data_IF_525737181259
#
_entry.id   IF_525737181259
#
_cell.length_a   1.000
_cell.length_b   1.000
_cell.length_c   1.000
_cell.angle_alpha   90.00
_cell.angle_beta   90.00
_cell.angle_gamma   90.00
#
_symmetry.space_group_name_H-M   'P 1'
#
loop_
_entity.id
_entity.type
_entity.pdbx_description
1 polymer ?
#
# COMPACT_ATOMS: atom_id res chain seq x y z
N UNK A 1 -19.93 46.18 52.06
CA UNK A 1 -20.26 47.04 50.54
C UNK A 1 -19.08 46.74 49.46
N UNK A 2 -19.52 46.42 48.39
CA UNK A 2 -18.31 46.00 47.05
C UNK A 2 -19.00 45.19 46.11
N UNK A 3 -19.76 45.01 45.93
CA UNK A 3 -20.33 43.91 44.67
C UNK A 3 -19.30 44.01 43.70
N UNK A 4 -18.57 43.05 43.26
CA UNK A 4 -18.33 43.17 41.60
C UNK A 4 -18.99 41.72 41.11
N UNK A 5 -19.65 42.18 39.93
CA UNK A 5 -20.22 41.04 38.73
C UNK A 5 -19.12 40.70 38.24
N UNK A 6 -18.71 39.94 37.69
CA UNK A 6 -17.81 39.35 36.71
C UNK A 6 -18.67 38.68 35.72
N UNK A 7 -18.92 39.21 34.50
CA UNK A 7 -19.39 38.45 33.60
C UNK A 7 -18.96 37.17 33.34
N UNK A 8 -18.87 35.80 33.22
CA UNK A 8 -18.58 34.60 32.71
C UNK A 8 -19.30 34.70 31.26
N UNK A 9 -18.68 34.77 30.29
CA UNK A 9 -18.79 34.66 28.71
C UNK A 9 -17.80 33.63 28.54
N UNK A 10 -18.50 32.43 28.08
CA UNK A 10 -18.35 31.07 27.68
C UNK A 10 -17.29 31.31 26.72
N UNK A 11 -16.43 30.80 26.54
CA UNK A 11 -15.07 30.49 25.04
C UNK A 11 -15.79 29.23 24.89
N UNK A 12 -15.72 28.82 23.41
CA UNK A 12 -16.31 27.72 22.76
C UNK A 12 -15.32 27.29 22.77
N UNK A 13 -14.90 25.91 23.78
CA UNK A 13 -13.47 25.37 23.31
C UNK A 13 -13.26 24.96 21.52
N UNK A 14 -11.81 25.12 21.80
CA UNK A 14 -11.30 25.00 20.27
C UNK A 14 -11.04 22.92 20.28
N UNK A 15 -11.61 22.60 19.50
CA UNK A 15 -11.42 20.91 19.34
C UNK A 15 -10.02 20.77 18.97
N UNK A 16 -9.52 20.19 20.26
CA UNK A 16 -7.79 19.26 19.79
C UNK A 16 -8.24 18.62 19.20
N UNK A 17 -6.82 18.70 17.89
CA UNK A 17 -6.75 17.98 16.91
C UNK A 17 -6.15 16.30 17.84
N UNK A 18 -6.40 15.29 16.53
CA UNK A 18 -6.11 14.28 17.64
C UNK A 18 -4.25 13.95 17.18
N UNK A 19 -3.43 14.98 16.72
CA UNK A 19 -1.88 15.25 17.21
C UNK A 19 -1.96 15.44 18.49
N UNK A 20 -2.93 16.84 18.46
CA UNK A 20 -2.69 17.54 19.85
C UNK A 20 -2.69 16.53 21.36
N UNK A 21 -3.89 15.56 20.46
CA UNK A 21 -4.33 14.96 22.05
C UNK A 21 -3.20 13.37 22.33
N UNK A 22 -2.46 13.58 20.85
CA UNK A 22 -1.25 12.38 20.89
C UNK A 22 -0.32 12.92 22.03
N UNK A 23 0.28 14.10 21.38
CA UNK A 23 1.16 15.47 22.09
C UNK A 23 1.12 15.32 23.94
N UNK A 24 -0.27 15.44 23.99
CA UNK A 24 -0.21 15.49 25.82
C UNK A 24 -0.25 14.04 26.33
N UNK A 25 -0.25 12.85 25.11
CA UNK A 25 0.05 11.45 26.12
C UNK A 25 0.94 10.90 25.72
N UNK A 26 2.36 11.73 25.68
CA UNK A 26 3.72 11.13 25.36
C UNK A 26 3.81 10.32 24.30
N UNK A 27 3.22 10.47 23.23
CA UNK A 27 3.34 9.34 22.24
C UNK A 27 4.36 9.85 21.34
N UNK A 28 5.35 9.28 21.30
CA UNK A 28 6.83 9.40 19.90
C UNK A 28 5.66 10.35 18.93
N UNK A 29 6.58 11.30 18.18
CA UNK A 29 5.86 12.26 17.15
C UNK A 29 6.09 11.19 15.84
N UNK A 30 4.13 11.13 15.74
CA UNK A 30 3.99 10.40 14.38
C UNK A 30 5.06 10.55 13.02
N UNK A 31 5.37 10.02 12.46
CA UNK A 31 5.73 10.58 11.13
C UNK A 31 4.65 10.36 10.15
N UNK A 32 5.55 11.24 9.62
CA UNK A 32 4.86 11.84 8.15
C UNK A 32 3.85 10.16 7.35
N UNK A 33 1.87 10.77 7.01
CA UNK A 33 1.12 9.70 6.75
C UNK A 33 1.93 9.77 5.10
N UNK A 34 2.19 8.60 4.78
CA UNK A 34 2.62 8.14 3.39
C UNK A 34 1.45 7.38 2.38
N UNK A 35 1.13 7.88 1.43
CA UNK A 35 -0.02 7.50 0.71
C UNK A 35 0.28 6.61 -0.64
N UNK A 36 0.03 5.14 -1.31
CA UNK A 36 0.49 4.56 -2.13
C UNK A 36 -0.86 4.30 -3.17
N UNK A 37 -0.54 4.81 -4.03
CA UNK A 37 -1.63 4.57 -5.06
C UNK A 37 -1.24 3.17 -6.17
N UNK A 38 -2.28 2.06 -6.15
CA UNK A 38 -2.16 0.80 -6.82
C UNK A 38 -2.75 0.70 -7.81
N UNK A 39 -2.18 1.27 -9.10
CA UNK A 39 -2.84 0.89 -10.65
C UNK A 39 -2.38 -0.17 -11.14
N UNK A 40 -1.40 -0.78 -10.69
CA UNK A 40 -1.14 -2.18 -11.22
C UNK A 40 -1.88 -3.22 -10.93
N UNK A 41 -2.54 -3.32 -9.19
CA UNK A 41 -3.42 -4.10 -8.66
C UNK A 41 -4.83 -3.66 -9.42
N UNK A 42 -5.15 -2.47 -9.20
CA UNK A 42 -6.70 -2.49 -9.86
C UNK A 42 -6.57 -2.95 -11.73
N UNK A 43 -5.61 -2.97 -12.32
CA UNK A 43 -5.22 -3.21 -13.79
C UNK A 43 -5.48 -4.61 -14.20
N UNK A 44 -4.23 -5.48 -13.14
CA UNK A 44 -3.81 -6.82 -13.23
C UNK A 44 -5.26 -8.00 -13.07
N UNK A 45 -5.94 -7.33 -12.17
CA UNK A 45 -7.47 -8.28 -12.42
C UNK A 45 -8.20 -7.41 -12.81
N UNK A 46 -8.19 -6.72 -13.72
CA UNK A 46 -9.27 -6.29 -14.89
C UNK A 46 -9.42 -7.29 -15.80
N UNK A 47 -10.86 -7.82 -16.18
CA UNK A 47 -11.10 -8.65 -16.96
C UNK A 47 -11.01 -8.22 -18.22
N UNK A 48 -11.43 -6.99 -18.90
CA UNK A 48 -10.67 -6.00 -20.05
C UNK A 48 -9.48 -6.06 -20.41
N UNK A 49 -8.82 -5.72 -21.77
CA UNK A 49 -7.63 -5.54 -22.25
C UNK A 49 -7.70 -4.31 -21.95
N UNK A 50 -6.95 -3.57 -21.27
CA UNK A 50 -6.60 -2.31 -21.66
C UNK A 50 -5.32 -2.13 -21.88
N UNK A 51 -5.36 -0.50 -23.38
CA UNK A 51 -3.79 -0.45 -24.04
C UNK A 51 -2.51 0.07 -23.40
N UNK A 52 -1.64 0.23 -23.57
CA UNK A 52 -0.60 0.68 -23.17
C UNK A 52 -0.71 2.09 -23.20
N UNK A 53 -1.17 2.71 -23.82
CA UNK A 53 -1.48 3.96 -24.72
C UNK A 53 -2.23 4.43 -23.40
N UNK A 54 -3.46 3.67 -22.77
CA UNK A 54 -4.62 4.13 -21.63
C UNK A 54 -3.72 3.91 -20.54
N UNK A 55 -2.74 2.88 -20.04
CA UNK A 55 -2.05 2.62 -19.16
C UNK A 55 -1.13 4.01 -18.59
N UNK A 56 -0.30 4.48 -20.11
CA UNK A 56 0.30 5.94 -19.95
C UNK A 56 -0.54 7.24 -19.36
N UNK A 57 -1.83 7.16 -20.20
CA UNK A 57 -2.28 8.61 -19.69
C UNK A 57 -2.93 8.36 -18.28
N UNK A 58 -2.99 7.62 -17.89
CA UNK A 58 -3.91 6.87 -16.53
C UNK A 58 -2.39 7.33 -15.31
N UNK A 59 -1.57 6.54 -16.06
CA UNK A 59 -0.16 6.92 -14.80
C UNK A 59 0.14 8.02 -14.59
N UNK A 60 0.48 8.68 -16.06
CA UNK A 60 1.06 10.08 -15.98
C UNK A 60 0.12 11.60 -15.57
N UNK A 61 -1.13 11.04 -15.05
CA UNK A 61 -2.43 11.78 -14.53
C UNK A 61 -1.74 11.27 -12.69
N UNK A 62 -1.78 10.33 -12.45
CA UNK A 62 -1.41 9.80 -10.88
C UNK A 62 0.23 10.42 -10.56
N UNK A 63 1.09 10.46 -11.42
CA UNK A 63 2.06 11.08 -11.04
C UNK A 63 2.04 12.33 -10.18
N UNK A 64 1.10 13.25 -11.54
CA UNK A 64 0.89 14.68 -11.01
C UNK A 64 -0.19 15.04 -9.21
N UNK A 65 -0.77 14.09 -9.21
CA UNK A 65 -1.49 13.74 -7.72
C UNK A 65 -0.77 14.20 -6.69
N UNK A 66 0.41 13.69 -6.47
CA UNK A 66 1.70 13.67 -6.09
C UNK A 66 1.68 12.74 -4.77
N UNK A 67 1.00 11.64 -4.71
CA UNK A 67 1.26 10.38 -3.73
C UNK A 67 2.82 9.98 -3.65
N UNK A 68 3.10 9.64 -2.47
CA UNK A 68 4.20 8.86 -1.66
C UNK A 68 4.92 8.07 -2.88
N UNK A 69 4.23 7.34 -3.31
CA UNK A 69 4.47 6.23 -3.96
C UNK A 69 3.59 5.79 -4.97
N UNK A 70 3.92 5.25 -6.00
CA UNK A 70 3.02 4.17 -7.20
C UNK A 70 3.09 2.96 -7.42
N UNK A 71 2.48 1.87 -7.42
CA UNK A 71 2.31 0.52 -7.71
C UNK A 71 1.91 0.68 -8.91
N UNK A 72 2.63 0.89 -9.86
CA UNK A 72 2.75 1.04 -11.39
C UNK A 72 2.88 0.37 -12.07
N UNK A 73 3.41 -0.49 -11.65
CA UNK A 73 3.45 -2.23 -12.76
C UNK A 73 4.54 -3.48 -12.07
N UNK A 74 4.41 -4.53 -13.05
CA UNK A 74 4.62 -5.70 -12.63
C UNK A 74 5.71 -6.59 -13.84
N UNK A 75 7.24 -7.40 -13.00
CA UNK A 75 7.77 -7.53 -14.26
C UNK A 75 7.68 -9.33 -13.54
N UNK A 76 6.12 -9.88 -13.20
CA UNK A 76 6.16 -11.24 -12.77
C UNK A 76 5.28 -11.91 -14.33
N UNK A 77 5.79 -13.48 -14.68
CA UNK A 77 5.60 -13.69 -15.87
C UNK A 77 4.56 -13.35 -16.61
N UNK A 78 4.42 -12.84 -17.71
CA UNK A 78 3.54 -12.23 -18.67
C UNK A 78 2.31 -13.22 -19.17
N UNK A 79 2.71 -14.75 -18.88
CA UNK A 79 2.04 -15.67 -18.85
C UNK A 79 0.64 -16.05 -17.28
N UNK A 80 1.41 -15.77 -16.57
CA UNK A 80 0.89 -15.11 -15.33
C UNK A 80 -0.15 -14.44 -15.03
N UNK A 81 0.01 -12.80 -15.84
CA UNK A 81 0.13 -11.58 -15.81
C UNK A 81 -0.10 -10.73 -16.91
N UNK A 82 -0.82 -11.14 -17.92
CA UNK A 82 -0.44 -10.82 -19.54
C UNK A 82 -0.90 -9.58 -19.28
N UNK A 83 -1.40 -8.87 -18.85
CA UNK A 83 -2.29 -7.44 -18.32
C UNK A 83 -1.07 -6.19 -18.15
N UNK A 84 0.46 -7.08 -17.23
CA UNK A 84 1.61 -6.40 -17.01
C UNK A 84 2.64 -6.42 -17.78
N UNK A 85 2.00 -7.69 -18.83
CA UNK A 85 3.15 -7.75 -19.89
C UNK A 85 4.24 -6.60 -20.82
N UNK A 86 3.53 -5.51 -20.78
CA UNK A 86 3.82 -4.18 -21.30
C UNK A 86 4.73 -3.10 -20.47
N UNK A 87 4.60 -3.63 -18.89
CA UNK A 87 5.59 -3.20 -18.02
C UNK A 87 6.51 -2.06 -18.43
N UNK A 88 7.55 -2.95 -18.73
CA UNK A 88 9.01 -2.50 -19.44
C UNK A 88 8.95 -1.48 -20.32
N UNK A 89 8.08 -1.46 -21.26
CA UNK A 89 7.73 -0.35 -22.58
C UNK A 89 6.92 1.10 -21.88
N UNK A 90 6.12 0.62 -20.65
CA UNK A 90 5.34 1.65 -20.30
C UNK A 90 7.09 2.42 -19.37
N UNK A 91 7.54 2.22 -18.63
CA UNK A 91 8.42 2.45 -17.52
C UNK A 91 9.89 3.29 -18.72
N UNK A 92 9.70 2.45 -19.70
CA UNK A 92 11.08 3.10 -20.99
C UNK A 92 10.38 4.31 -20.88
N UNK A 93 9.02 4.79 -22.00
CA UNK A 93 8.22 5.57 -22.28
C UNK A 93 8.35 6.78 -21.14
N UNK A 94 7.69 6.68 -20.24
CA UNK A 94 7.96 7.50 -18.84
C UNK A 94 9.11 8.15 -18.80
N UNK A 95 9.85 7.23 -18.41
CA UNK A 95 11.58 7.86 -18.57
C UNK A 95 12.21 8.45 -19.92
N UNK A 96 11.55 8.28 -21.23
CA UNK A 96 12.14 8.86 -21.76
C UNK A 96 11.58 10.30 -22.10
N UNK A 97 9.92 10.45 -21.45
CA UNK A 97 9.49 11.56 -21.34
C UNK A 97 9.84 12.76 -19.86
N UNK A 98 11.33 12.03 -19.52
CA UNK A 98 11.58 12.79 -18.13
C UNK A 98 10.46 13.22 -17.28
N UNK A 99 9.60 12.59 -16.88
CA UNK A 99 8.10 12.96 -15.91
C UNK A 99 8.79 12.88 -14.30
N UNK A 100 9.95 12.27 -14.16
CA UNK A 100 10.43 11.46 -12.89
C UNK A 100 11.17 13.08 -12.00
N UNK A 101 11.29 13.95 -13.17
CA UNK A 101 12.42 15.09 -13.17
C UNK A 101 11.06 16.01 -12.06
N UNK A 102 9.88 15.68 -12.85
CA UNK A 102 8.36 16.89 -12.11
C UNK A 102 7.62 16.15 -11.18
N UNK A 103 8.04 14.87 -10.59
CA UNK A 103 7.37 14.43 -9.76
C UNK A 103 8.21 14.08 -8.23
N UNK A 104 7.88 14.01 -7.10
CA UNK A 104 8.18 13.24 -6.07
C UNK A 104 8.07 12.21 -6.19
N UNK A 105 6.80 11.72 -6.62
CA UNK A 105 6.29 10.05 -6.30
C UNK A 105 7.22 9.35 -6.87
N UNK A 106 8.16 8.56 -5.90
CA UNK A 106 8.37 7.23 -5.97
C UNK A 106 7.42 6.13 -6.72
N UNK A 107 8.38 5.11 -8.02
CA UNK A 107 8.24 3.77 -8.62
C UNK A 107 8.24 3.10 -7.69
N UNK A 108 6.97 2.05 -7.46
CA UNK A 108 7.17 0.72 -7.03
C UNK A 108 6.58 -0.28 -8.16
N UNK A 109 7.36 -1.63 -7.95
CA UNK A 109 6.83 -2.77 -9.83
C UNK A 109 7.07 -4.20 -8.63
N UNK A 110 6.18 -4.93 -8.81
CA UNK A 110 6.22 -5.87 -8.43
C UNK A 110 7.38 -6.89 -9.32
N UNK A 111 7.67 -7.82 -8.34
CA UNK A 111 8.82 -8.83 -8.85
C UNK A 111 8.57 -9.99 -7.91
N UNK A 112 8.50 -11.29 -8.63
CA UNK A 112 7.90 -12.69 -8.12
C UNK A 112 9.15 -13.85 -7.96
N UNK A 113 10.41 -13.51 -8.96
CA UNK A 113 11.34 -14.41 -9.36
C UNK A 113 12.89 -13.53 -9.74
N UNK A 114 13.25 -14.54 -9.84
CA UNK A 114 15.10 -13.55 -9.61
C UNK A 114 15.04 -13.27 -11.08
N UNK A 115 14.52 -13.53 -12.25
CA UNK A 115 14.41 -12.71 -13.92
C UNK A 115 13.77 -11.51 -13.76
N UNK A 116 12.46 -11.72 -13.32
CA UNK A 116 11.40 -9.87 -12.96
C UNK A 116 12.34 -9.12 -12.21
N UNK A 117 13.46 -9.65 -10.99
CA UNK A 117 13.94 -8.63 -9.96
C UNK A 117 14.81 -8.08 -11.00
N UNK A 118 16.07 -8.69 -11.67
CA UNK A 118 16.78 -8.50 -12.43
C UNK A 118 16.40 -7.18 -13.25
N UNK A 119 15.34 -7.66 -14.44
CA UNK A 119 15.00 -6.86 -15.74
C UNK A 119 14.17 -5.57 -14.70
N UNK A 120 13.89 -5.58 -13.18
CA UNK A 120 13.10 -4.56 -12.76
C UNK A 120 14.28 -3.19 -12.43
N UNK A 121 15.28 -3.71 -11.81
CA UNK A 121 16.88 -2.80 -11.41
C UNK A 121 17.36 -2.04 -12.74
N UNK A 122 16.61 -2.65 -13.44
CA UNK A 122 17.39 -1.95 -15.14
C UNK A 122 17.07 -0.40 -15.31
N UNK A 123 15.96 -0.68 -14.10
CA UNK A 123 15.29 0.72 -14.70
C UNK A 123 15.51 2.02 -13.76
N UNK A 124 16.10 2.98 -14.05
CA UNK A 124 16.77 4.13 -12.86
C UNK A 124 15.29 5.02 -12.14
N UNK A 125 14.07 4.88 -12.73
CA UNK A 125 12.66 4.99 -12.41
C UNK A 125 12.36 4.75 -11.00
N UNK A 126 12.64 3.10 -10.89
CA UNK A 126 12.06 2.39 -10.05
C UNK A 126 13.05 2.46 -9.28
N UNK A 127 12.14 2.70 -7.42
CA UNK A 127 12.55 3.31 -6.63
C UNK A 127 12.12 2.12 -5.67
N UNK A 128 11.30 1.02 -5.94
CA UNK A 128 11.56 0.36 -4.88
C UNK A 128 10.61 -1.37 -5.96
N UNK A 129 10.77 -2.09 -5.34
CA UNK A 129 10.53 -3.75 -5.87
C UNK A 129 9.60 -3.90 -4.76
N UNK A 130 8.47 -4.45 -4.92
CA UNK A 130 7.56 -5.16 -4.48
C UNK A 130 7.37 -6.65 -3.76
N UNK A 131 7.64 -7.49 -3.29
CA UNK A 131 7.60 -8.88 -2.95
C UNK A 131 6.29 -9.63 -2.36
N UNK A 132 5.66 -9.96 -3.30
CA UNK A 132 4.27 -11.02 -2.24
C UNK A 132 5.03 -11.86 -1.69
N UNK A 133 4.36 -12.26 -0.39
CA UNK A 133 5.28 -13.25 0.40
C UNK A 133 3.98 -13.39 1.38
N UNK A 134 3.64 -14.97 1.61
CA UNK A 134 2.12 -15.22 2.32
C UNK A 134 2.63 -16.21 3.66
N UNK A 135 2.04 -15.78 5.17
CA UNK A 135 2.01 -16.43 5.78
C UNK A 135 0.69 -18.22 5.72
N UNK A 136 0.14 -18.08 4.62
CA UNK A 136 -0.57 -18.81 4.07
C UNK A 136 -0.05 -19.64 3.39
N UNK A 137 0.59 -21.39 3.74
CA UNK A 137 1.13 -21.49 2.84
C UNK A 137 0.63 -22.49 1.66
N UNK A 138 -1.12 -22.25 2.23
CA UNK A 138 -1.34 -22.83 0.51
C UNK A 138 -1.71 -21.65 -0.45
N UNK A 139 -1.97 -20.37 0.05
CA UNK A 139 -1.85 -18.93 -0.86
C UNK A 139 -0.82 -18.76 -1.47
N UNK A 140 0.49 -19.30 -0.38
CA UNK A 140 2.11 -19.21 -1.50
C UNK A 140 2.45 -19.98 -2.32
N UNK A 141 1.96 -20.99 -1.96
CA UNK A 141 1.82 -22.17 -3.57
C UNK A 141 1.30 -21.63 -4.64
N UNK A 142 0.07 -21.68 -4.41
CA UNK A 142 -1.21 -20.60 -5.30
C UNK A 142 -0.74 -19.49 -6.20
N UNK A 143 -0.29 -18.54 -5.59
CA UNK A 143 0.32 -17.23 -6.32
C UNK A 143 1.52 -17.61 -6.40
N UNK A 144 2.23 -18.05 -5.74
CA UNK A 144 3.81 -17.82 -6.57
C UNK A 144 4.01 -19.36 -7.06
N UNK A 145 3.56 -20.46 -6.91
CA UNK A 145 4.23 -21.79 -7.47
C UNK A 145 5.55 -21.82 -6.77
N UNK A 146 5.83 -21.68 -5.64
CA UNK A 146 6.79 -21.83 -4.20
C UNK A 146 6.06 -21.85 -3.43
N UNK A 147 6.51 -23.29 -2.27
CA UNK A 147 6.63 -22.94 -0.89
C UNK A 147 7.18 -21.90 -0.43
N UNK A 148 6.93 -21.41 0.92
CA UNK A 148 7.46 -20.59 2.01
C UNK A 148 8.78 -20.55 2.10
N UNK A 149 9.54 -21.60 1.87
CA UNK A 149 11.05 -21.77 2.08
C UNK A 149 11.65 -21.00 0.28
N UNK A 150 11.12 -21.90 -0.18
CA UNK A 150 12.08 -21.08 -1.61
C UNK A 150 11.45 -19.58 -1.72
N UNK A 151 10.06 -18.90 -1.23
CA UNK A 151 9.90 -17.87 -1.41
C UNK A 151 10.93 -16.81 -0.21
N UNK A 152 11.35 -17.20 0.44
CA UNK A 152 12.34 -16.94 1.45
C UNK A 152 13.78 -16.23 0.37
N UNK A 153 14.23 -17.83 -0.02
CA UNK A 153 15.35 -18.01 -0.82
C UNK A 153 15.17 -16.57 -1.74
N UNK A 154 14.19 -16.49 -2.78
CA UNK A 154 13.81 -15.76 -3.98
C UNK A 154 13.95 -14.27 -3.17
N UNK A 155 13.27 -13.93 -2.05
CA UNK A 155 13.62 -12.52 -1.12
C UNK A 155 14.92 -11.93 -0.68
N UNK A 156 15.64 -13.48 -0.50
CA UNK A 156 17.28 -13.19 -0.37
C UNK A 156 18.36 -12.36 -1.36
N UNK A 157 17.64 -13.05 -2.68
CA UNK A 157 17.81 -12.44 -3.60
C UNK A 157 17.62 -11.29 -4.09
N UNK A 158 16.60 -10.84 -4.20
CA UNK A 158 15.73 -9.20 -4.14
C UNK A 158 16.39 -8.67 -3.32
N UNK A 159 17.16 -9.01 -2.10
CA UNK A 159 17.41 -7.98 -1.21
C UNK A 159 18.57 -7.58 -1.26
N UNK A 160 19.13 -8.88 -1.68
CA UNK A 160 20.26 -8.55 -2.41
C UNK A 160 20.93 -7.53 -3.43
N UNK A 161 20.06 -7.69 -4.40
CA UNK A 161 19.79 -7.26 -5.58
C UNK A 161 19.69 -5.41 -5.34
N UNK A 162 18.66 -5.39 -4.71
CA UNK A 162 17.75 -3.86 -4.22
C UNK A 162 18.96 -3.55 -3.73
N UNK A 163 19.84 -4.07 -2.37
CA UNK A 163 20.90 -3.38 -2.10
C UNK A 163 22.44 -2.71 -3.04
N UNK A 164 22.53 -3.84 -3.98
CA UNK A 164 23.84 -3.48 -4.63
C UNK A 164 23.17 -2.08 -6.03
N UNK A 165 21.86 -2.09 -6.03
CA UNK A 165 21.44 -0.88 -6.72
C UNK A 165 20.67 0.15 -6.06
N UNK A 166 20.81 0.38 -4.82
CA UNK A 166 20.16 1.57 -4.19
C UNK A 166 18.72 1.43 -4.19
N UNK A 167 17.90 0.35 -4.66
CA UNK A 167 16.59 0.36 -4.60
C UNK A 167 15.98 -0.11 -3.46
N UNK A 168 14.97 0.07 -2.97
CA UNK A 168 13.91 -0.39 -1.43
C UNK A 168 13.48 -1.61 -1.75
N UNK A 169 13.60 -2.58 -1.44
CA UNK A 169 12.31 -4.05 -1.09
C UNK A 169 11.51 -3.27 -0.13
N UNK A 170 9.93 -3.30 -0.59
CA UNK A 170 9.08 -3.65 -0.06
C UNK A 170 8.23 -5.04 0.30
N UNK A 171 7.91 -5.73 1.08
CA UNK A 171 7.32 -7.24 1.85
C UNK A 171 6.18 -7.09 1.39
N UNK A 172 4.93 -7.74 1.08
CA UNK A 172 3.39 -7.60 1.13
C UNK A 172 3.23 -8.80 1.51
N UNK A 173 3.46 -8.61 2.93
CA UNK A 173 3.17 -10.08 3.48
C UNK A 173 1.36 -10.47 3.47
N UNK A 174 1.31 -11.25 2.70
CA UNK A 174 -0.24 -11.73 2.12
C UNK A 174 -0.89 -12.55 3.28
N UNK A 175 -2.25 -12.75 3.45
CA UNK A 175 -2.80 -13.18 3.98
C UNK A 175 -2.66 -12.93 5.50
N UNK A 176 -2.27 -11.79 5.83
CA UNK A 176 -1.69 -11.13 7.44
C UNK A 176 -2.94 -10.98 8.20
N UNK A 177 -3.95 -11.26 8.05
CA UNK A 177 -5.37 -11.34 8.85
C UNK A 177 -6.13 -12.52 8.60
N UNK A 178 -5.76 -13.24 8.37
CA UNK A 178 -6.38 -14.67 8.18
C UNK A 178 -6.42 -15.01 6.96
N UNK A 179 -7.02 -16.48 6.25
CA UNK A 179 -7.29 -16.80 5.00
C UNK A 179 -8.59 -17.76 4.89
N UNK A 180 -8.99 -18.41 3.65
CA UNK A 180 -10.42 -18.32 3.01
C UNK A 180 -9.93 -20.22 3.37
N UNK A 181 -8.68 -20.65 3.10
CA UNK A 181 -8.16 -21.69 2.42
C UNK A 181 -8.00 -23.03 3.89
N UNK A 182 -8.74 -22.36 5.33
CA UNK A 182 -8.20 -23.29 6.66
C UNK A 182 -6.99 -23.42 7.25
N UNK A 183 -5.61 -22.58 6.79
CA UNK A 183 -4.41 -22.82 6.87
C UNK A 183 -4.98 -21.82 8.85
N UNK A 184 -3.92 -22.34 9.70
CA UNK A 184 -4.13 -21.62 10.78
C UNK A 184 -3.71 -20.18 10.80
N UNK A 185 -4.16 -19.40 11.64
CA UNK A 185 -3.48 -17.71 11.53
C UNK A 185 -3.94 -17.25 13.00
N UNK A 186 -2.94 -16.73 13.42
CA UNK A 186 -3.14 -15.81 14.90
C UNK A 186 -2.53 -14.55 14.02
N UNK A 187 -2.66 -13.44 15.30
CA UNK A 187 -1.86 -12.61 15.44
C UNK A 187 -0.77 -12.75 15.64
N UNK A 188 -0.42 -13.55 16.59
CA UNK A 188 1.09 -13.88 16.51
C UNK A 188 1.68 -14.58 15.51
N UNK A 189 1.16 -15.39 14.43
CA UNK A 189 1.39 -15.88 13.15
C UNK A 189 2.24 -14.52 12.45
N UNK A 190 1.10 -13.37 11.86
CA UNK A 190 1.91 -12.63 11.24
C UNK A 190 2.85 -11.43 12.40
N UNK A 191 3.09 -11.43 13.26
CA UNK A 191 4.45 -11.13 14.17
C UNK A 191 5.38 -11.70 13.93
N UNK A 192 5.50 -13.28 14.25
CA UNK A 192 6.36 -13.68 14.07
C UNK A 192 6.84 -14.23 12.68
N UNK A 193 6.39 -13.67 11.20
CA UNK A 193 6.45 -13.60 10.09
C UNK A 193 7.51 -12.71 9.60
N UNK A 194 6.53 -11.49 9.72
CA UNK A 194 7.44 -10.02 9.84
C UNK A 194 8.82 -10.00 10.44
N UNK A 195 9.16 -10.69 11.86
CA UNK A 195 10.22 -10.90 12.67
C UNK A 195 11.02 -11.88 11.68
N UNK A 196 10.62 -12.43 11.34
CA UNK A 196 12.22 -13.66 10.24
C UNK A 196 11.73 -12.63 9.26
N UNK A 197 10.84 -12.16 8.38
CA UNK A 197 11.29 -11.31 7.29
C UNK A 197 12.14 -10.50 7.72
N UNK A 198 12.40 -9.13 8.11
CA UNK A 198 13.54 -8.31 9.01
C UNK A 198 15.07 -8.81 9.66
N UNK A 199 14.75 -10.11 10.28
CA UNK A 199 15.74 -11.19 10.46
C UNK A 199 16.69 -11.53 9.15
N UNK A 200 15.91 -11.94 8.25
CA UNK A 200 16.47 -12.51 7.06
C UNK A 200 16.95 -11.58 5.77
N UNK A 201 16.35 -10.41 5.80
CA UNK A 201 16.29 -9.60 4.32
C UNK A 201 16.19 -7.86 5.14
N UNK A 202 16.18 -7.70 6.51
CA UNK A 202 15.33 -6.52 6.46
C UNK A 202 14.79 -5.45 5.55
N UNK A 203 13.59 -5.96 5.20
CA UNK A 203 12.97 -4.77 4.47
C UNK A 203 12.85 -3.10 4.59
N UNK A 204 12.71 -2.46 3.68
CA UNK A 204 12.42 -1.11 3.50
C UNK A 204 11.01 -0.67 4.52
N UNK A 205 10.07 -1.96 4.11
CA UNK A 205 8.61 -2.01 4.45
C UNK A 205 8.07 -3.20 4.54
N UNK A 206 7.25 -3.28 5.80
CA UNK A 206 6.35 -4.87 5.58
C UNK A 206 5.29 -4.20 5.67
N UNK A 207 4.70 -4.42 4.22
CA UNK A 207 2.89 -4.34 4.01
C UNK A 207 2.17 -5.22 4.47
N UNK A 208 1.66 -5.56 5.44
CA UNK A 208 0.63 -6.30 6.15
C UNK A 208 -0.63 -6.63 5.78
N UNK A 209 -1.25 -7.06 4.40
CA UNK A 209 -2.45 -7.19 3.47
C UNK A 209 -3.13 -8.09 4.02
N UNK A 210 -4.56 -7.65 3.90
CA UNK A 210 -5.66 -8.20 4.09
C UNK A 210 -6.04 -8.78 2.32
N UNK A 211 -5.68 -9.76 2.23
CA UNK A 211 -5.43 -9.93 0.58
C UNK A 211 -7.05 -10.16 0.28
N UNK A 212 -7.48 -10.83 0.86
CA UNK A 212 -9.44 -11.38 0.87
C UNK A 212 -10.13 -10.58 1.58
N UNK A 213 -9.80 -9.06 2.47
CA UNK A 213 -10.87 -8.14 2.91
C UNK A 213 -11.60 -8.64 4.01
N UNK A 214 -11.11 -9.87 4.66
CA UNK A 214 -11.90 -10.22 5.70
C UNK A 214 -11.82 -10.08 7.45
N UNK A 215 -11.03 -8.99 7.37
CA UNK A 215 -10.55 -8.53 8.97
C UNK A 215 -11.76 -7.65 8.89
N UNK A 216 -11.47 -7.98 10.42
CA UNK A 216 -12.53 -6.92 11.25
C UNK A 216 -11.54 -5.56 11.49
N UNK A 217 -12.04 -4.64 11.78
CA UNK A 217 -10.93 -2.76 12.50
C UNK A 217 -10.47 -3.60 13.74
N UNK A 218 -11.30 -4.25 14.68
CA UNK A 218 -10.70 -5.07 15.70
C UNK A 218 -8.85 -5.55 15.93
N UNK A 219 -9.69 -6.73 14.59
CA UNK A 219 -8.13 -7.74 13.64
C UNK A 219 -7.35 -6.71 13.57
N UNK A 220 -7.67 -5.34 12.59
CA UNK A 220 -6.34 -4.77 11.87
C UNK A 220 -5.71 -4.01 13.25
N UNK A 221 -6.32 -3.49 14.31
CA UNK A 221 -6.15 -2.61 15.43
C UNK A 221 -5.31 -3.56 16.36
N UNK A 222 -5.41 -5.27 16.01
CA UNK A 222 -4.64 -5.87 17.39
C UNK A 222 -3.25 -6.22 16.57
N UNK A 223 -3.23 -6.27 15.31
CA UNK A 223 -2.27 -6.74 14.02
C UNK A 223 -1.02 -5.44 14.62
N UNK A 224 -1.74 -4.41 13.95
CA UNK A 224 -0.73 -3.35 13.89
C UNK A 224 -0.28 -3.00 15.60
N UNK A 225 -0.92 -2.82 16.46
CA UNK A 225 -1.06 -2.55 18.00
C UNK A 225 0.54 -3.54 18.42
N UNK A 226 0.62 -4.51 17.64
CA UNK A 226 1.84 -5.62 18.02
C UNK A 226 3.19 -5.43 16.91
N UNK A 227 2.86 -5.28 15.94
CA UNK A 227 3.69 -4.82 14.82
C UNK A 227 4.38 -3.78 14.35
N UNK A 228 4.04 -2.54 14.84
CA UNK A 228 4.46 -1.11 15.06
C UNK A 228 5.19 -0.78 16.26
N UNK A 229 4.85 -1.20 16.84
CA UNK A 229 6.04 -0.80 18.81
C UNK A 229 7.05 -2.14 18.13
N UNK A 230 6.97 -3.37 17.56
CA UNK A 230 8.03 -4.20 17.27
C UNK A 230 8.92 -3.76 15.85
N UNK A 231 8.62 -3.50 14.95
CA UNK A 231 8.84 -3.70 13.48
C UNK A 231 9.85 -2.10 13.22
N UNK A 232 9.26 -0.87 14.34
CA UNK A 232 9.02 0.14 13.89
C UNK A 232 8.18 1.00 13.18
N UNK A 233 7.61 1.57 13.36
CA UNK A 233 6.49 2.69 12.17
C UNK A 233 7.05 3.03 11.01
N UNK A 234 8.35 3.18 10.72
CA UNK A 234 8.63 3.74 9.54
C UNK A 234 8.68 2.48 8.58
N UNK A 235 8.87 0.92 9.13
CA UNK A 235 9.10 -0.51 8.74
C UNK A 235 7.40 -0.89 8.03
N UNK A 236 6.33 -0.21 8.52
CA UNK A 236 5.10 -1.01 8.36
C UNK A 236 3.93 -0.25 7.80
N UNK A 237 3.70 -0.78 6.89
CA UNK A 237 2.75 -0.70 5.69
C UNK A 237 1.08 -1.49 5.67
N UNK A 238 0.10 -1.03 5.39
CA UNK A 238 -0.76 -1.59 5.26
C UNK A 238 -1.64 -1.69 4.29
N UNK A 239 -2.02 -2.75 3.59
CA UNK A 239 -3.04 -2.93 2.17
C UNK A 239 -3.98 -3.70 2.56
N UNK A 240 -4.88 -3.23 2.35
CA UNK A 240 -6.33 -3.60 3.06
C UNK A 240 -7.47 -3.52 2.07
N UNK A 241 -7.63 -4.41 1.18
CA UNK A 241 -8.99 -4.95 0.66
C UNK A 241 -10.24 -4.71 1.92
N UNK A 242 -11.32 -4.27 0.97
CA UNK A 242 -12.36 -3.76 2.05
C UNK A 242 -13.65 -3.52 0.72
N UNK A 243 -14.97 -3.63 1.30
CA UNK A 243 -15.94 -2.73 1.08
C UNK A 243 -16.02 -1.21 0.82
N UNK A 244 -16.12 -0.62 -0.40
CA UNK A 244 -15.73 0.63 -0.45
C UNK A 244 -16.62 1.55 0.61
N UNK A 245 -17.67 1.07 1.15
CA UNK A 245 -18.84 1.61 1.58
C UNK A 245 -18.59 1.46 3.56
N UNK A 246 -17.92 0.57 3.67
CA UNK A 246 -17.85 -0.17 5.25
C UNK A 246 -15.91 0.06 5.14
N UNK A 247 -15.12 -0.11 4.68
CA UNK A 247 -13.73 -0.76 4.93
C UNK A 247 -12.97 0.94 5.79
N UNK A 248 -13.62 1.67 5.74
CA UNK A 248 -12.43 2.75 5.98
C UNK A 248 -12.38 2.79 7.70
N UNK A 249 -13.36 2.20 8.32
CA UNK A 249 -12.94 1.79 9.49
C UNK A 249 -11.85 0.75 10.04
N UNK A 250 -11.30 -0.21 9.18
CA UNK A 250 -9.96 -0.78 8.76
C UNK A 250 -8.54 0.03 8.98
N UNK A 251 -9.19 1.50 7.75
CA UNK A 251 -7.75 1.85 8.12
C UNK A 251 -7.58 2.95 9.32
N UNK A 252 -8.63 3.63 9.79
CA UNK A 252 -8.81 4.21 11.18
C UNK A 252 -8.26 3.33 12.30
N UNK A 253 -8.75 2.07 12.77
CA UNK A 253 -7.93 1.49 13.22
C UNK A 253 -6.31 0.78 12.90
N UNK A 254 -6.19 0.74 11.60
CA UNK A 254 -4.53 0.72 11.88
C UNK A 254 -3.79 1.55 12.12
N UNK A 255 -4.29 3.15 11.62
CA UNK A 255 -3.46 4.56 12.50
C UNK A 255 -3.61 4.87 13.92
N UNK A 256 -4.37 4.56 14.48
CA UNK A 256 -4.56 4.46 15.74
C UNK A 256 -4.02 3.51 16.54
N UNK A 257 -3.30 2.25 15.56
CA UNK A 257 -2.55 1.41 16.20
C UNK A 257 -1.12 1.71 15.76
N UNK A 258 -0.78 3.01 15.31
CA UNK A 258 0.34 3.58 14.53
C UNK A 258 0.89 3.50 12.83
N UNK A 259 -0.16 2.90 12.34
CA UNK A 259 0.13 2.18 10.82
C UNK A 259 0.11 3.69 10.44
N UNK A 260 1.30 4.61 9.52
CA UNK A 260 1.19 5.16 8.81
C UNK A 260 1.69 5.54 7.46
N UNK A 261 1.65 4.34 6.56
CA UNK A 261 1.50 4.27 5.06
C UNK A 261 0.53 3.09 4.84
N UNK A 262 -0.33 3.71 4.06
CA UNK A 262 -1.75 2.68 3.23
C UNK A 262 -1.78 2.98 2.01
N UNK A 263 -2.05 1.72 1.37
CA UNK A 263 -2.23 1.14 0.07
C UNK A 263 -3.64 1.66 -0.20
N UNK A 264 -3.80 2.11 -1.54
CA UNK A 264 -5.29 1.83 -2.19
C UNK A 264 -5.22 2.12 -3.47
N UNK A 265 -5.98 1.88 -4.40
CA UNK A 265 -6.53 2.18 -5.68
C UNK A 265 -7.93 2.95 -6.10
N UNK A 266 -7.56 4.20 -7.04
CA UNK A 266 -8.55 4.82 -7.64
C UNK A 266 -9.76 4.23 -7.73
N UNK A 267 -10.97 4.22 -6.88
CA UNK A 267 -12.46 3.96 -6.92
C UNK A 267 -12.47 2.64 -6.48
N UNK A 268 -11.19 2.05 -5.35
CA UNK A 268 -10.99 0.92 -4.98
C UNK A 268 -11.19 -0.17 -6.24
N UNK A 269 -10.91 -0.23 -6.87
CA UNK A 269 -10.69 -1.04 -7.93
C UNK A 269 -9.57 -2.40 -7.65
N UNK A 270 -9.33 -3.24 -8.37
CA UNK A 270 -8.37 -4.58 -8.16
C UNK A 270 -8.87 -5.66 -7.16
N UNK A 271 -8.08 -6.48 -6.63
CA UNK A 271 -8.41 -7.60 -6.10
C UNK A 271 -7.10 -8.62 -6.34
N UNK A 272 -7.25 -9.93 -5.45
CA UNK A 272 -6.18 -10.64 -6.27
C UNK A 272 -6.96 -11.88 -6.86
N UNK A 273 -6.56 -12.11 -8.36
CA UNK A 273 -7.18 -12.84 -8.81
C UNK A 273 -6.72 -14.32 -8.37
N UNK A 274 -5.98 -14.61 -7.77
CA UNK A 274 -6.04 -15.94 -7.12
C UNK A 274 -5.93 -16.12 -6.15
N UNK A 275 -7.10 -14.83 -5.40
CA UNK A 275 -8.09 -15.52 -4.78
C UNK A 275 -9.31 -15.86 -4.62
N UNK A 276 -9.94 -17.39 -4.11
CA UNK A 276 -10.68 -17.83 -4.90
C UNK A 276 -12.65 -17.07 -5.23
N UNK A 277 -12.88 -16.06 -4.16
CA UNK A 277 -13.88 -15.50 -4.17
C UNK A 277 -14.06 -14.03 -4.32
N UNK A 278 -15.28 -13.81 -5.19
CA UNK A 278 -15.86 -12.22 -5.15
C UNK A 278 -14.28 -11.16 -5.00
N UNK A 279 -14.27 -10.67 -6.14
CA UNK A 279 -12.95 -9.69 -5.49
C UNK A 279 -13.18 -8.86 -4.83
N UNK A 280 -12.70 -9.08 -3.81
CA UNK A 280 -12.73 -7.32 -2.03
C UNK A 280 -12.08 -6.77 -2.54
N UNK A 281 -12.52 -5.24 -3.17
CA UNK A 281 -11.25 -4.30 -3.76
C UNK A 281 -10.41 -3.57 -2.89
N UNK A 282 -9.88 -2.84 -3.06
CA UNK A 282 -8.46 -2.26 -2.52
C UNK A 282 -9.34 -1.03 -1.58
N UNK A 283 -8.73 -0.45 -0.34
CA UNK A 283 -8.87 0.71 -0.12
C UNK A 283 -9.14 1.81 -0.99
N UNK A 284 -10.31 2.52 -1.59
CA UNK A 284 -10.40 4.15 -2.59
C UNK A 284 -9.76 5.23 -1.99
N UNK A 285 -8.96 5.58 -2.80
CA UNK A 285 -7.48 5.88 -2.77
C UNK A 285 -8.02 7.26 -2.65
N UNK A 286 -9.17 8.27 -2.90
CA UNK A 286 -9.60 9.51 -3.09
C UNK A 286 -10.62 9.53 -1.54
N UNK A 287 -10.62 8.18 -0.86
CA UNK A 287 -11.43 8.10 0.16
C UNK A 287 -10.47 8.53 1.36
N UNK A 288 -8.83 7.82 0.73
CA UNK A 288 -7.82 7.69 1.92
C UNK A 288 -7.28 9.46 1.90
N UNK A 289 -7.79 9.80 0.89
CA UNK A 289 -6.92 11.13 0.63
C UNK A 289 -7.92 12.19 1.44
N UNK A 290 -9.41 12.13 1.18
CA UNK A 290 -10.04 13.25 1.60
C UNK A 290 -10.40 12.67 3.50
N UNK A 291 -10.36 11.67 3.84
CA UNK A 291 -9.81 10.99 5.25
C UNK A 291 -8.44 11.80 5.71
N UNK A 292 -7.13 11.57 4.92
CA UNK A 292 -5.87 12.42 5.41
C UNK A 292 -6.11 13.56 5.28
N UNK A 293 -6.27 14.55 4.34
CA UNK A 293 -6.99 16.16 4.66
C UNK A 293 -7.55 16.15 5.59
N UNK A 294 -8.45 15.10 6.22
CA UNK A 294 -9.66 16.22 7.20
C UNK A 294 -9.00 16.04 8.12
N UNK A 295 -8.02 15.21 8.55
CA UNK A 295 -6.95 15.34 9.94
C UNK A 295 -5.65 16.09 9.68
N UNK A 296 -5.45 16.83 8.64
CA UNK A 296 -4.74 17.50 8.04
C UNK A 296 -3.07 16.28 8.11
N UNK A 297 -3.01 15.45 7.72
CA UNK A 297 -2.17 14.38 7.82
C UNK A 297 -1.46 14.05 6.26
N UNK A 298 -1.62 14.72 4.93
CA UNK A 298 -1.63 14.20 4.16
C UNK A 298 -2.42 15.39 2.88
N UNK A 299 -1.25 15.97 2.48
CA UNK A 299 -2.31 17.08 1.40
C UNK A 299 -1.75 16.45 -0.45
N UNK A 300 -2.98 16.70 -1.11
CA UNK A 300 -2.88 16.66 -2.69
C UNK A 300 -2.07 17.46 -3.18
N UNK A 301 -1.23 16.95 -4.15
CA UNK A 301 -0.52 17.97 -4.95
C UNK A 301 -1.25 18.81 -5.90
N UNK A 302 -2.24 18.08 -6.39
CA UNK A 302 -3.09 18.43 -7.64
C UNK A 302 -4.17 17.85 -7.63
N UNK A 303 -5.29 18.34 -6.81
CA UNK A 303 -6.76 18.33 -6.68
C UNK A 303 -7.29 17.97 -8.17
N UNK A 304 -6.86 18.67 -9.20
CA UNK A 304 -7.16 18.65 -10.65
C UNK A 304 -6.95 17.49 -10.93
N UNK A 305 -6.17 16.92 -10.48
CA UNK A 305 -5.22 15.47 -11.17
C UNK A 305 -5.88 14.35 -10.72
N UNK A 306 -5.98 14.48 -9.42
CA UNK A 306 -7.32 13.50 -8.50
C UNK A 306 -8.26 13.48 -9.49
N UNK A 307 -9.20 14.23 -9.56
CA UNK A 307 -10.18 14.26 -10.32
C UNK A 307 -10.17 13.94 -11.90
N UNK A 308 -8.74 14.03 -12.09
CA UNK A 308 -8.67 13.59 -13.69
C UNK A 308 -8.62 11.81 -13.72
N UNK A 309 -7.84 12.06 -12.61
CA UNK A 309 -7.45 10.21 -12.55
C UNK A 309 -8.48 9.48 -12.06
N UNK A 310 -9.79 9.89 -11.24
CA UNK A 310 -11.41 9.39 -11.15
C UNK A 310 -11.96 9.58 -12.30
N UNK A 311 -12.19 10.05 -13.33
CA UNK A 311 -12.56 9.80 -14.52
C UNK A 311 -11.79 9.10 -15.42
N UNK A 312 -10.46 9.21 -15.34
CA UNK A 312 -10.09 8.38 -15.93
C UNK A 312 -9.97 6.36 -15.68
N UNK A 313 -10.09 6.46 -14.43
CA UNK A 313 -10.21 5.48 -13.92
C UNK A 313 -11.72 4.77 -14.26
N UNK A 314 -12.97 5.46 -14.40
CA UNK A 314 -14.16 5.37 -14.71
C UNK A 314 -14.29 4.93 -15.93
N UNK A 315 -13.39 5.66 -16.83
CA UNK A 315 -13.44 5.25 -18.13
C UNK A 315 -13.11 3.85 -17.98
N UNK A 316 -11.71 3.13 -17.74
CA UNK A 316 -11.00 2.17 -17.96
C UNK A 316 -11.75 1.04 -17.32
N UNK A 317 -12.13 1.27 -15.94
CA UNK A 317 -13.08 -0.10 -15.20
C UNK A 317 -14.87 0.06 -14.84
N UNK A 318 -14.78 0.78 -15.67
CA UNK A 318 -16.52 1.20 -15.64
C UNK A 318 -17.45 2.08 -14.38
#
# INVERSE_FOLDING_TARGET
MGQCQGSLRGSVGKGFTWAEVAYFQGVNTFLPLQLVDCPRDAIQGWPHPITTEDKLAYLRTLLRVGFDWLDLGSFVSPRAVPAMADTPKVLQQLEEEGIWDQTATKALVIVANERGIRDAVEFDSVSALGFPFSISPTFQERNTRADQGEAMRRLEVAANICAQRGKDLVVYLSMGFGNPYGDTWTVADTVSWGDRLLKAVDPAIISVADTVGMASPSQVKDVFSQCVPRWGQAKVGAHLHMNPLEGMQKVEAAYEAGCVRFDGAIRGVGGCPMAQDDLVGNAPTERLVEWAESLRLWEVASAQALDQAQSLAADLFG
#
